data_IF_266347669307
#
_entry.id   IF_266347669307
#
_cell.length_a   1.000
_cell.length_b   1.000
_cell.length_c   1.000
_cell.angle_alpha   90.00
_cell.angle_beta   90.00
_cell.angle_gamma   90.00
#
_symmetry.space_group_name_H-M   'P 1'
#
loop_
_entity.id
_entity.type
_entity.pdbx_description
1 polymer ?
#
# COMPACT_ATOMS: atom_id res chain seq x y z
N UNK A 1 0.00 0.28 -22.86
CA UNK A 1 -1.36 0.78 -22.08
C UNK A 1 -1.07 1.69 -21.23
N UNK A 2 -1.71 3.18 -21.32
CA UNK A 2 -1.52 4.67 -21.16
C UNK A 2 -1.70 3.95 -19.62
N UNK A 3 -0.59 4.51 -18.95
CA UNK A 3 -1.03 4.35 -16.96
C UNK A 3 -1.34 5.66 -16.87
N UNK A 4 -2.84 6.25 -16.68
CA UNK A 4 -3.38 7.65 -16.50
C UNK A 4 -2.79 7.92 -15.33
N UNK A 5 -2.14 8.91 -15.27
CA UNK A 5 -1.57 9.61 -14.03
C UNK A 5 -2.44 9.69 -12.90
N UNK A 6 -3.87 9.63 -12.51
CA UNK A 6 -5.07 10.31 -11.76
C UNK A 6 -5.14 9.02 -10.63
N UNK A 7 -5.00 9.77 -9.84
CA UNK A 7 -4.96 8.91 -8.99
C UNK A 7 -6.38 8.72 -8.30
N UNK A 8 -7.01 7.03 -8.70
CA UNK A 8 -7.86 7.02 -8.06
C UNK A 8 -8.56 7.06 -6.45
N UNK A 9 -9.70 7.63 -6.58
CA UNK A 9 -10.12 7.27 -4.46
C UNK A 9 -11.72 6.53 -4.77
N UNK A 10 -11.36 5.15 -3.80
CA UNK A 10 -12.84 4.36 -3.80
C UNK A 10 -13.50 4.52 -2.54
N UNK A 11 -14.58 4.93 -2.29
CA UNK A 11 -15.34 4.77 -1.21
C UNK A 11 -15.84 3.61 -1.05
N UNK A 12 -16.48 3.54 0.03
CA UNK A 12 -17.06 1.93 0.02
C UNK A 12 -18.65 1.42 -0.33
N UNK A 13 -19.15 2.26 -1.25
CA UNK A 13 -19.85 2.16 -2.11
C UNK A 13 -19.26 1.92 -3.72
N UNK A 14 -18.06 1.96 -3.84
CA UNK A 14 -17.29 1.31 -5.31
C UNK A 14 -16.82 0.41 -4.92
N UNK A 15 -17.14 -0.35 -3.77
CA UNK A 15 -16.50 -1.90 -3.66
C UNK A 15 -17.66 -2.51 -3.44
N UNK A 16 -17.37 -3.58 -4.46
CA UNK A 16 -18.24 -4.87 -4.35
C UNK A 16 -18.36 -5.90 -3.93
N UNK A 17 -16.75 -6.51 -3.47
CA UNK A 17 -16.36 -7.42 -2.37
C UNK A 17 -15.13 -7.81 -1.95
N UNK A 18 -14.56 -7.82 -1.10
CA UNK A 18 -12.93 -8.40 -0.65
C UNK A 18 -13.43 -9.65 -0.47
N UNK A 19 -12.07 -10.52 -1.14
CA UNK A 19 -11.91 -12.01 -0.56
C UNK A 19 -11.10 -11.95 -0.30
N UNK A 20 -10.21 -12.81 0.76
CA UNK A 20 -9.01 -13.12 1.00
C UNK A 20 -9.11 -14.90 1.15
N UNK A 21 -8.02 -14.85 -0.02
CA UNK A 21 -7.96 -17.06 -0.14
C UNK A 21 -6.18 -17.20 0.02
N UNK A 22 -6.36 -18.32 0.31
CA UNK A 22 -4.54 -19.48 -0.32
C UNK A 22 -5.07 -19.73 -1.48
N UNK A 23 -4.61 -19.49 -3.08
CA UNK A 23 -4.83 -20.13 -4.17
C UNK A 23 -3.88 -22.09 -4.15
N UNK A 24 -4.60 -22.67 -4.68
CA UNK A 24 -4.28 -23.96 -4.81
C UNK A 24 -2.54 -24.02 -4.67
N UNK A 25 -1.81 -24.90 -4.44
CA UNK A 25 -0.34 -25.01 -4.20
C UNK A 25 0.20 -23.78 -3.85
N UNK A 26 -0.57 -22.65 -3.08
CA UNK A 26 0.24 -21.86 -2.73
C UNK A 26 0.56 -21.91 -1.20
N UNK A 27 0.86 -21.42 -0.47
CA UNK A 27 1.29 -20.77 0.67
C UNK A 27 0.61 -19.45 1.77
N UNK A 28 0.94 -18.85 1.07
CA UNK A 28 0.22 -17.50 1.22
C UNK A 28 -1.13 -16.76 0.47
N UNK A 29 -1.76 -16.23 1.71
CA UNK A 29 -2.61 -15.42 1.46
C UNK A 29 -2.42 -14.75 0.22
N UNK A 30 -3.66 -14.47 -0.71
CA UNK A 30 -4.02 -13.20 -1.42
C UNK A 30 -5.22 -12.52 -0.92
N UNK A 31 -5.46 -11.02 -1.41
CA UNK A 31 -6.56 -10.28 -1.41
C UNK A 31 -6.92 -9.85 -2.72
N UNK A 32 -8.14 -10.55 -3.17
CA UNK A 32 -8.70 -10.21 -4.26
C UNK A 32 -10.06 -8.93 -4.09
N UNK A 33 -9.95 -7.88 -4.58
CA UNK A 33 -10.58 -6.59 -4.11
C UNK A 33 -11.19 -6.20 -5.65
N UNK A 34 -12.94 -6.11 -5.73
CA UNK A 34 -13.58 -5.82 -6.74
C UNK A 34 -14.57 -4.58 -6.56
N UNK A 35 -13.65 -3.87 -7.40
CA UNK A 35 -14.70 -2.76 -7.88
C UNK A 35 -15.49 -2.19 -8.50
N UNK A 36 -16.63 -0.90 -8.64
CA UNK A 36 -17.41 -1.29 -9.42
C UNK A 36 -15.93 -1.15 -11.37
N UNK A 37 -15.07 -0.52 -11.06
CA UNK A 37 -14.85 -0.01 -12.33
C UNK A 37 -13.70 -1.30 -12.46
N UNK A 38 -13.14 -1.95 -12.02
CA UNK A 38 -11.68 -2.42 -12.02
C UNK A 38 -11.90 -3.39 -10.55
N UNK A 39 -10.66 -4.93 -10.72
CA UNK A 39 -10.59 -6.37 -10.58
C UNK A 39 -8.92 -6.03 -10.16
N UNK A 40 -8.80 -6.80 -9.06
CA UNK A 40 -7.20 -6.46 -8.27
C UNK A 40 -7.05 -7.49 -7.20
N UNK A 41 -5.44 -8.45 -7.39
CA UNK A 41 -5.24 -9.37 -6.73
C UNK A 41 -4.09 -8.44 -6.06
N UNK A 42 -3.85 -8.90 -4.82
CA UNK A 42 -2.46 -8.27 -3.94
C UNK A 42 -2.32 -9.63 -3.52
N UNK A 43 -0.51 -9.20 -3.31
CA UNK A 43 -0.07 -10.52 -3.04
C UNK A 43 0.36 -10.06 -1.39
N UNK A 44 0.81 -11.10 -0.45
CA UNK A 44 0.57 -10.97 0.89
C UNK A 44 1.89 -10.23 1.38
N UNK A 45 3.20 -10.16 1.18
CA UNK A 45 4.37 -9.02 1.46
C UNK A 45 3.26 -7.29 1.17
N UNK A 46 3.00 -7.27 0.06
CA UNK A 46 2.24 -5.99 -0.13
C UNK A 46 1.06 -5.57 0.33
N UNK A 47 0.03 -7.08 1.13
CA UNK A 47 -0.72 -6.43 2.64
C UNK A 47 -0.31 -6.43 3.47
N UNK A 48 0.89 -6.88 3.80
CA UNK A 48 1.39 -6.88 5.18
C UNK A 48 1.95 -5.21 4.96
N UNK A 49 2.89 -4.99 4.35
CA UNK A 49 3.07 -3.34 4.23
C UNK A 49 1.82 -2.39 4.17
N UNK A 50 0.76 -2.70 3.26
CA UNK A 50 -0.61 -1.25 3.61
C UNK A 50 -0.67 -2.12 4.96
N UNK A 51 -0.97 -2.59 5.61
CA UNK A 51 -1.32 -3.00 7.01
C UNK A 51 -0.26 -2.23 7.61
N UNK A 52 1.26 -2.43 7.62
CA UNK A 52 2.14 -2.31 8.80
C UNK A 52 2.38 -0.34 7.95
N UNK A 53 1.75 0.05 6.91
CA UNK A 53 1.74 1.53 7.33
C UNK A 53 0.63 2.05 7.38
N UNK A 54 -0.74 1.50 7.28
CA UNK A 54 -1.49 1.88 7.87
C UNK A 54 -1.69 2.26 9.66
N UNK A 55 -1.68 0.81 10.38
CA UNK A 55 -1.52 1.14 11.84
C UNK A 55 -0.44 1.89 12.39
N UNK A 56 0.80 2.15 11.56
CA UNK A 56 1.87 3.04 12.24
C UNK A 56 1.22 4.62 11.72
N UNK A 57 0.00 4.77 11.26
CA UNK A 57 -0.54 6.07 11.64
C UNK A 57 -1.51 6.45 12.47
N UNK A 58 -2.54 5.26 11.82
CA UNK A 58 -3.95 4.87 12.75
C UNK A 58 -3.76 4.52 13.90
N UNK A 59 -3.07 4.37 14.26
CA UNK A 59 -2.89 3.45 15.63
C UNK A 59 -1.85 4.93 16.90
N UNK A 60 -0.67 5.55 16.18
CA UNK A 60 0.43 6.41 16.63
C UNK A 60 -0.48 7.49 16.98
N UNK A 61 -0.33 8.20 18.10
CA UNK A 61 -0.58 9.09 18.87
C UNK A 61 -0.51 10.43 18.15
N UNK A 62 0.90 10.34 17.30
CA UNK A 62 1.55 11.94 16.70
C UNK A 62 2.02 11.74 15.56
N UNK A 63 1.68 10.50 14.72
CA UNK A 63 2.19 10.17 13.76
C UNK A 63 1.17 10.23 12.72
N UNK A 64 1.38 11.53 11.29
CA UNK A 64 0.38 11.88 10.38
C UNK A 64 0.90 11.24 9.37
N UNK A 65 2.37 10.66 8.48
CA UNK A 65 2.66 10.27 7.52
C UNK A 65 4.11 9.19 8.37
N UNK A 66 3.70 7.86 7.07
CA UNK A 66 4.95 7.28 6.99
C UNK A 66 4.94 6.65 5.12
N UNK A 67 6.07 6.38 4.64
CA UNK A 67 5.83 6.06 3.78
C UNK A 67 6.87 5.10 3.53
N UNK A 68 6.47 3.97 2.61
CA UNK A 68 7.49 2.59 2.45
C UNK A 68 7.45 2.52 0.73
N UNK A 69 8.64 2.28 0.75
CA UNK A 69 9.34 2.05 -1.02
C UNK A 69 9.75 0.83 -1.23
N UNK A 70 9.18 0.44 -2.45
CA UNK A 70 10.36 -0.94 -2.99
C UNK A 70 11.04 -0.74 -3.38
N UNK A 71 12.16 -1.54 -2.64
CA UNK A 71 13.41 -2.33 -2.40
C UNK A 71 13.78 -3.29 -2.23
N UNK A 72 14.69 -3.56 -3.53
CA UNK A 72 14.92 -5.03 -3.86
C UNK A 72 16.41 -5.22 -2.29
N UNK A 73 15.62 -6.43 -1.61
CA UNK A 73 16.67 -6.59 -0.76
C UNK A 73 17.72 -8.30 -0.58
N UNK A 74 18.72 -8.00 -0.29
CA UNK A 74 19.55 -8.91 -0.71
C UNK A 74 19.67 -10.22 0.54
N UNK A 75 19.84 -11.53 0.22
CA UNK A 75 19.75 -12.77 1.34
C UNK A 75 19.75 -12.04 2.78
N UNK A 76 21.22 -11.60 2.79
CA UNK A 76 21.68 -10.79 4.47
C UNK A 76 20.71 -9.70 4.69
N UNK A 77 20.35 -9.02 3.97
CA UNK A 77 18.86 -7.94 4.53
C UNK A 77 17.83 -8.43 5.12
N UNK A 78 17.50 -9.44 4.54
CA UNK A 78 16.33 -9.91 4.80
C UNK A 78 16.24 -11.19 5.95
N UNK A 79 15.06 -11.73 6.25
CA UNK A 79 14.88 -12.76 6.80
C UNK A 79 14.64 -13.60 6.49
N UNK A 80 15.35 -15.15 6.73
CA UNK A 80 15.11 -16.52 5.68
C UNK A 80 13.27 -16.70 5.53
N UNK A 81 13.16 -16.47 4.19
CA UNK A 81 11.74 -17.14 3.63
C UNK A 81 10.92 -15.60 3.20
N UNK A 82 11.42 -14.36 3.63
CA UNK A 82 10.87 -13.26 3.30
C UNK A 82 10.92 -13.17 1.43
N UNK A 83 10.75 -12.37 0.83
CA UNK A 83 10.30 -11.81 -0.17
C UNK A 83 11.84 -10.58 -0.77
N UNK A 84 12.46 -11.27 -1.98
CA UNK A 84 13.57 -9.76 -1.95
C UNK A 84 13.09 -8.72 -2.45
N UNK A 85 11.70 -8.35 -3.55
CA UNK A 85 11.16 -7.32 -3.27
C UNK A 85 10.18 -7.03 -2.02
N UNK A 86 10.45 -5.80 -1.20
CA UNK A 86 9.90 -5.39 0.04
C UNK A 86 9.62 -3.88 -0.41
N UNK A 87 7.96 -4.05 0.64
CA UNK A 87 8.40 -2.10 0.79
C UNK A 87 8.83 -1.62 2.07
N UNK A 88 9.49 -1.02 1.91
CA UNK A 88 10.57 -0.73 3.69
C UNK A 88 10.39 0.53 3.95
N UNK A 89 10.40 0.77 4.83
CA UNK A 89 10.14 2.66 5.18
C UNK A 89 11.44 3.34 5.08
N UNK A 90 11.07 4.84 4.56
CA UNK A 90 11.97 5.12 4.04
C UNK A 90 12.29 6.69 5.76
N UNK A 91 13.32 7.37 5.03
CA UNK A 91 14.10 8.16 6.55
C UNK A 91 13.20 9.48 5.92
N UNK A 92 12.36 9.61 5.25
CA UNK A 92 11.81 10.76 4.87
C UNK A 92 10.93 11.29 5.98
N UNK A 93 11.20 13.09 6.05
CA UNK A 93 10.61 13.73 7.11
C UNK A 93 8.43 13.56 6.57
N UNK A 94 7.43 13.78 7.40
CA UNK A 94 6.10 13.31 7.22
C UNK A 94 6.11 14.48 6.34
N UNK A 95 6.20 15.78 6.87
CA UNK A 95 6.03 17.10 6.24
C UNK A 95 6.36 16.89 4.44
N UNK A 96 7.63 16.34 4.04
CA UNK A 96 8.22 16.05 3.14
C UNK A 96 6.68 14.99 2.18
N UNK A 97 6.14 13.97 2.98
CA UNK A 97 5.18 12.93 2.88
C UNK A 97 3.90 13.64 2.07
N UNK A 98 3.59 14.28 2.69
CA UNK A 98 2.00 14.86 2.87
C UNK A 98 2.16 16.13 1.77
N UNK A 99 3.30 16.63 1.45
CA UNK A 99 3.60 18.06 0.28
C UNK A 99 3.21 17.15 -0.84
N UNK A 100 4.07 15.93 -0.82
CA UNK A 100 3.90 15.13 -2.37
C UNK A 100 2.48 14.70 -2.31
N UNK A 101 2.23 14.21 -1.64
CA UNK A 101 0.53 13.70 -1.19
C UNK A 101 -0.47 14.74 -1.77
N UNK A 102 -0.47 15.65 -1.71
CA UNK A 102 -0.77 16.77 -1.73
C UNK A 102 -1.14 16.99 -3.39
N UNK A 103 -0.07 17.20 -4.13
CA UNK A 103 -0.10 17.16 -5.42
C UNK A 103 0.04 16.11 -5.73
N UNK A 104 -0.08 14.74 -5.81
CA UNK A 104 -0.74 13.68 -6.20
C UNK A 104 -2.06 13.45 -6.02
N UNK A 105 -2.83 13.69 -5.23
CA UNK A 105 -4.11 14.09 -4.67
C UNK A 105 -5.06 15.10 -5.79
N UNK A 106 -4.40 16.12 -5.92
CA UNK A 106 -4.60 17.35 -6.48
C UNK A 106 -5.80 18.16 -5.41
N UNK A 107 -4.54 17.58 -4.35
CA UNK A 107 -5.46 18.88 -2.95
C UNK A 107 -4.73 19.89 -3.30
N UNK A 108 -5.25 21.34 -4.02
CA UNK A 108 -5.01 22.33 -3.55
C UNK A 108 -5.27 22.95 -2.04
N UNK A 109 -4.48 23.41 -1.29
CA UNK A 109 -5.29 23.86 0.25
C UNK A 109 -6.00 24.79 -0.12
N UNK A 110 -6.95 24.07 0.54
CA UNK A 110 -9.02 25.06 0.86
C UNK A 110 -8.74 25.03 2.35
N UNK A 111 -8.36 26.58 2.41
CA UNK A 111 -8.97 27.58 3.90
C UNK A 111 -8.60 26.76 4.98
#
# INVERSE_FOLDING_TARGET
MATSNEVKIYKNQDVKRIIAFIPPSHRHVRLYIEFTDQKIVIQQATIDAIIRAYISVALHPQRKAIELIRRRLSRNERKEGFAEYQLVETLKKEEGIMCELDKLLGVSSHD
#
